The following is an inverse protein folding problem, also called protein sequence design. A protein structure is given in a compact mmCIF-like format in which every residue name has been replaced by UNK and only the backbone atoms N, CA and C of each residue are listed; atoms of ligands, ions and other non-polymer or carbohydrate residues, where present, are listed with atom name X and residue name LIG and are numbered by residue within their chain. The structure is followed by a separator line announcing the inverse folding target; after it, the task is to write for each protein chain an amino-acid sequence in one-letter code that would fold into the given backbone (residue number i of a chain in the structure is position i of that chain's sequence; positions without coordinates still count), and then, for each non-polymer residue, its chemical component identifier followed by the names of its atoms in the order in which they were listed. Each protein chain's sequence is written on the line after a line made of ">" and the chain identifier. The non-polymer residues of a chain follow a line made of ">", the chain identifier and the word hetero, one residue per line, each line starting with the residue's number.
data_IF_774865424589
#
_entry.id   IF_774865424589
#
_cell.length_a   1.000
_cell.length_b   1.000
_cell.length_c   1.000
_cell.angle_alpha   90.00
_cell.angle_beta   90.00
_cell.angle_gamma   90.00
#
_symmetry.space_group_name_H-M   'P 1'
#
loop_
_entity.id
_entity.type
_entity.pdbx_description
1 polymer ?
#
# COMPACT_ATOMS: atom_id res chain seq x y z
N UNK A 1 2.04 21.68 10.31
CA UNK A 1 3.00 21.13 9.92
C UNK A 1 4.44 21.49 11.17
N UNK A 2 4.54 20.32 11.38
CA UNK A 2 5.96 20.74 12.26
C UNK A 2 6.72 20.57 11.48
N UNK A 3 7.83 21.14 10.74
CA UNK A 3 9.09 21.45 9.86
C UNK A 3 10.12 20.17 10.39
N UNK A 4 9.98 19.18 10.35
CA UNK A 4 10.82 18.18 11.32
C UNK A 4 12.22 18.36 9.86
N UNK A 5 13.12 18.53 10.67
CA UNK A 5 14.46 18.97 10.18
C UNK A 5 15.18 17.58 10.26
N UNK A 6 15.32 16.84 9.07
CA UNK A 6 15.84 15.36 9.36
C UNK A 6 17.34 15.90 8.99
N UNK A 7 18.05 15.97 9.95
CA UNK A 7 19.79 15.84 9.81
C UNK A 7 20.06 14.33 8.73
N UNK A 8 20.84 14.18 7.90
CA UNK A 8 21.25 13.70 6.88
C UNK A 8 21.55 12.15 8.03
N UNK A 9 22.29 12.67 8.85
CA UNK A 9 22.90 11.76 9.96
C UNK A 9 22.21 10.43 10.68
N UNK A 10 20.83 11.17 10.57
CA UNK A 10 19.62 10.14 11.24
C UNK A 10 18.76 9.58 10.02
N UNK A 11 19.07 9.45 8.96
CA UNK A 11 18.28 8.55 7.99
C UNK A 11 18.26 7.68 8.58
N UNK A 12 16.90 7.25 8.44
CA UNK A 12 16.83 5.31 8.00
C UNK A 12 18.11 4.88 6.85
N UNK A 13 18.17 3.42 7.86
CA UNK A 13 18.60 2.89 6.42
C UNK A 13 18.47 1.47 6.27
N UNK A 14 18.49 0.60 5.22
CA UNK A 14 18.04 -0.89 4.92
C UNK A 14 19.27 -1.56 5.42
N UNK A 15 18.94 -3.10 5.14
CA UNK A 15 19.68 -4.29 5.97
C UNK A 15 21.40 -4.17 5.11
N UNK A 16 21.48 -3.16 4.04
CA UNK A 16 22.37 -3.69 2.80
C UNK A 16 23.58 -1.87 3.50
N UNK A 17 22.50 -0.96 4.71
CA UNK A 17 23.58 -0.22 5.08
C UNK A 17 23.14 0.92 4.53
N UNK A 18 22.19 1.25 3.07
CA UNK A 18 21.51 1.97 2.50
C UNK A 18 21.02 3.07 3.16
N UNK A 19 21.33 4.29 2.95
CA UNK A 19 20.33 5.64 3.24
C UNK A 19 18.91 5.28 2.66
N UNK A 20 18.16 5.25 3.55
CA UNK A 20 16.35 5.09 3.08
C UNK A 20 15.81 6.49 2.56
N UNK A 21 15.64 7.80 1.84
CA UNK A 21 14.57 8.87 2.07
C UNK A 21 13.04 8.40 1.40
N UNK A 22 12.72 8.48 2.38
CA UNK A 22 10.94 8.54 2.09
C UNK A 22 10.61 9.33 2.31
N UNK A 23 9.95 9.56 0.71
CA UNK A 23 9.40 10.85 0.85
C UNK A 23 7.72 11.09 0.31
N UNK A 24 7.28 11.92 -0.08
CA UNK A 24 5.81 12.04 -0.12
C UNK A 24 5.66 13.36 -1.67
N UNK A 25 5.08 12.92 -2.36
CA UNK A 25 4.28 13.72 -3.73
C UNK A 25 3.37 14.49 -2.81
N UNK A 26 1.95 13.90 -2.56
CA UNK A 26 0.88 14.29 -1.70
C UNK A 26 0.55 14.11 -0.71
N UNK A 27 1.15 15.13 0.54
CA UNK A 27 0.85 14.82 1.99
C UNK A 27 -0.49 14.33 2.62
N UNK A 28 -1.57 14.94 1.25
CA UNK A 28 -3.02 14.95 2.08
C UNK A 28 -3.63 13.20 1.40
N UNK A 29 -3.14 12.85 0.49
CA UNK A 29 -3.73 11.61 -0.49
C UNK A 29 -2.54 10.52 0.25
N UNK A 30 -1.81 10.79 1.03
CA UNK A 30 -0.45 9.71 1.29
C UNK A 30 -0.80 9.84 3.09
N UNK A 31 -1.27 10.61 4.24
CA UNK A 31 -1.33 11.07 5.29
C UNK A 31 -1.27 9.44 5.82
N UNK A 32 -2.08 8.42 5.67
CA UNK A 32 -1.87 6.99 6.32
C UNK A 32 -0.36 6.63 5.95
N UNK A 33 0.15 6.57 5.24
CA UNK A 33 1.52 6.37 5.17
C UNK A 33 2.63 7.15 5.75
N UNK A 34 2.09 8.52 5.62
CA UNK A 34 3.62 9.18 6.42
C UNK A 34 3.11 9.15 7.71
N UNK A 35 1.53 9.37 8.32
CA UNK A 35 1.65 8.88 10.32
C UNK A 35 2.24 7.35 10.02
N UNK A 36 1.82 6.63 9.64
CA UNK A 36 2.64 5.34 10.04
C UNK A 36 3.83 5.09 10.12
N UNK A 37 5.03 5.91 9.01
CA UNK A 37 5.97 5.95 8.86
C UNK A 37 6.41 7.33 10.32
N UNK A 38 6.02 8.16 10.54
CA UNK A 38 5.96 9.15 11.48
C UNK A 38 6.51 8.03 12.89
N UNK A 39 4.92 7.34 13.27
CA UNK A 39 4.73 6.51 14.32
C UNK A 39 5.80 5.48 14.73
N UNK A 40 6.95 4.79 13.37
CA UNK A 40 7.78 4.48 13.44
C UNK A 40 9.47 5.41 14.20
N UNK A 41 9.03 6.41 13.95
CA UNK A 41 9.94 7.59 14.43
C UNK A 41 10.71 7.78 12.79
N UNK A 42 10.70 7.34 11.76
CA UNK A 42 10.94 7.94 10.12
C UNK A 42 10.95 8.92 9.87
N UNK A 43 11.79 9.79 9.16
CA UNK A 43 11.92 10.76 8.52
C UNK A 43 10.82 10.88 7.28
N UNK A 44 10.13 11.53 7.01
CA UNK A 44 9.57 11.82 5.52
C UNK A 44 9.61 12.68 4.83
N UNK A 45 10.02 13.32 3.80
CA UNK A 45 10.57 14.49 3.06
C UNK A 45 9.75 14.50 2.17
N UNK A 46 9.18 15.90 2.03
CA UNK A 46 8.28 16.28 1.18
C UNK A 46 8.60 16.86 -0.41
N UNK A 47 8.47 16.12 -1.44
CA UNK A 47 8.94 16.36 -2.48
C UNK A 47 7.70 16.35 -3.66
N UNK A 48 6.87 17.60 -3.92
CA UNK A 48 5.62 17.87 -4.23
C UNK A 48 5.67 18.69 -5.92
N UNK A 49 7.33 18.92 -6.55
CA UNK A 49 7.32 19.57 -7.44
C UNK A 49 7.57 18.81 -8.34
N UNK A 50 7.29 19.00 -9.96
CA UNK A 50 7.55 17.99 -11.42
C UNK A 50 8.73 17.90 -11.55
N UNK A 51 10.00 18.49 -10.81
CA UNK A 51 11.30 18.80 -11.23
C UNK A 51 11.83 17.64 -10.12
N UNK A 52 10.84 17.31 -8.86
CA UNK A 52 11.60 15.80 -7.62
C UNK A 52 11.82 14.43 -8.59
N UNK A 53 11.11 14.46 -9.60
CA UNK A 53 11.32 13.48 -9.80
C UNK A 53 12.56 12.59 -10.82
N UNK A 54 12.76 13.95 -11.51
CA UNK A 54 14.56 14.17 -12.12
C UNK A 54 15.28 14.28 -11.44
N UNK A 55 15.22 14.98 -10.11
CA UNK A 55 16.22 15.37 -8.95
C UNK A 55 16.45 13.66 -7.96
N UNK A 56 15.20 12.97 -7.97
CA UNK A 56 15.57 11.63 -7.23
C UNK A 56 16.65 10.78 -7.99
N UNK A 57 16.26 11.05 -9.63
CA UNK A 57 16.99 9.66 -10.60
C UNK A 57 18.05 10.34 -10.30
N UNK A 58 18.69 11.80 -10.51
CA UNK A 58 20.14 12.13 -10.57
C UNK A 58 20.66 12.04 -9.34
N UNK A 59 19.90 12.55 -7.85
CA UNK A 59 20.50 12.13 -6.63
C UNK A 59 20.94 10.50 -6.68
N UNK A 60 20.48 9.78 -6.98
CA UNK A 60 20.17 8.48 -6.90
C UNK A 60 21.86 8.30 -7.38
N UNK A 61 22.02 8.19 -9.09
CA UNK A 61 23.37 8.19 -9.79
C UNK A 61 24.51 9.13 -8.98
N UNK A 62 24.21 9.90 -8.11
CA UNK A 62 25.38 10.12 -7.26
C UNK A 62 25.67 10.28 -5.98
N UNK A 63 24.59 9.42 -4.81
CA UNK A 63 24.74 9.24 -4.36
C UNK A 63 24.58 7.75 -4.09
N UNK A 64 25.88 6.82 -4.11
CA UNK A 64 25.71 5.22 -4.43
C UNK A 64 25.30 4.27 -3.33
N UNK A 65 25.24 4.97 -2.12
CA UNK A 65 24.76 4.79 -0.64
C UNK A 65 23.60 4.99 -0.27
N UNK A 66 22.50 5.50 -1.28
CA UNK A 66 21.58 6.04 -0.81
C UNK A 66 20.21 5.68 -1.62
N UNK A 67 18.68 5.29 -1.65
CA UNK A 67 18.12 5.48 -2.39
C UNK A 67 16.89 5.85 -1.93
N UNK A 68 16.08 6.54 -2.87
CA UNK A 68 14.52 7.27 -2.51
C UNK A 68 13.36 6.04 -2.76
N UNK A 69 12.38 6.10 -1.66
CA UNK A 69 11.14 5.85 -2.02
C UNK A 69 10.01 6.24 -1.47
N UNK A 70 8.71 6.75 -2.57
CA UNK A 70 7.68 6.99 -1.91
C UNK A 70 7.28 6.52 -0.72
N UNK A 71 6.68 6.68 0.44
CA UNK A 71 6.14 6.30 1.66
C UNK A 71 4.34 5.53 1.64
N UNK A 72 4.31 5.69 0.00
CA UNK A 72 3.28 4.18 -0.55
C UNK A 72 3.98 3.85 -1.53
N UNK A 73 5.15 3.19 -1.67
CA UNK A 73 5.29 2.53 -2.48
C UNK A 73 5.76 1.25 -2.32
N UNK A 74 6.09 0.78 -0.95
CA UNK A 74 5.91 -0.78 -0.30
C UNK A 74 5.36 -0.31 1.48
N UNK A 75 5.39 -1.21 1.97
CA UNK A 75 4.81 -1.25 3.43
C UNK A 75 6.63 -0.87 4.42
N UNK A 76 6.46 0.26 5.11
CA UNK A 76 7.54 0.86 5.82
C UNK A 76 8.44 0.24 6.25
N UNK A 77 8.24 -1.11 6.96
CA UNK A 77 8.91 -2.22 7.57
C UNK A 77 9.62 -3.15 6.69
N UNK A 78 9.40 -2.92 5.19
CA UNK A 78 9.98 -3.83 4.10
C UNK A 78 11.10 -2.77 3.51
N UNK A 79 10.75 -1.40 3.59
CA UNK A 79 11.64 -0.48 3.23
C UNK A 79 13.33 -0.51 4.48
N UNK A 80 12.99 -0.40 5.44
CA UNK A 80 13.72 0.50 6.37
C UNK A 80 15.17 -0.94 6.81
N UNK A 81 14.13 -1.34 7.65
CA UNK A 81 14.37 -3.08 8.73
C UNK A 81 13.51 -3.98 8.42
N UNK A 82 13.67 -5.00 7.94
CA UNK A 82 12.84 -6.14 7.88
C UNK A 82 12.91 -7.16 9.51
N UNK A 83 12.36 -6.21 10.10
CA UNK A 83 12.00 -6.63 11.53
C UNK A 83 11.17 -7.64 11.53
N UNK A 84 11.23 -8.18 11.92
CA UNK A 84 10.71 -10.12 11.51
C UNK A 84 9.24 -9.71 11.82
N UNK A 85 9.11 -10.02 10.20
CA UNK A 85 7.27 -10.52 10.05
C UNK A 85 7.35 -10.87 11.48
N UNK A 86 5.91 -10.47 12.19
CA UNK A 86 5.48 -11.17 13.23
C UNK A 86 5.39 -12.81 13.04
N UNK A 87 5.53 -13.40 13.41
CA UNK A 87 5.23 -14.82 13.11
C UNK A 87 3.57 -15.06 12.95
N UNK A 88 3.66 -15.60 11.26
CA UNK A 88 1.86 -15.95 11.13
C UNK A 88 0.99 -16.42 12.37
N UNK A 89 -0.41 -15.46 12.71
CA UNK A 89 -0.72 -16.44 13.66
C UNK A 89 -1.41 -17.72 12.81
N UNK A 90 -1.71 -17.53 11.19
CA UNK A 90 -2.19 -18.04 10.40
C UNK A 90 -1.76 -19.53 10.47
N UNK A 91 -1.93 -20.87 10.36
CA UNK A 91 -1.47 -22.05 9.59
C UNK A 91 -1.44 -21.92 8.34
N UNK A 92 0.24 -22.91 7.10
CA UNK A 92 -0.24 -22.38 5.94
C UNK A 92 -1.52 -23.05 5.41
N UNK A 93 -2.24 -23.80 5.42
CA UNK A 93 -3.61 -23.75 5.04
C UNK A 93 -4.03 -22.43 4.71
N UNK A 94 -4.54 -22.17 6.24
CA UNK A 94 -5.53 -20.62 6.34
C UNK A 94 -4.59 -19.45 5.56
N UNK A 95 -3.29 -19.45 5.19
CA UNK A 95 -2.89 -18.76 4.20
C UNK A 95 -3.39 -18.52 3.42
N UNK A 96 -3.09 -19.45 2.81
CA UNK A 96 -3.15 -19.95 1.32
C UNK A 96 -4.73 -19.45 1.38
N UNK A 97 -5.37 -20.31 2.00
CA UNK A 97 -7.21 -19.95 1.58
C UNK A 97 -7.23 -18.60 1.21
N UNK A 98 -6.94 -17.67 2.42
CA UNK A 98 -7.25 -16.30 2.59
C UNK A 98 -6.11 -15.78 1.48
N UNK A 99 -5.08 -16.13 1.13
CA UNK A 99 -4.70 -15.49 -0.19
C UNK A 99 -5.78 -15.52 -1.43
N UNK A 100 -6.30 -16.70 -1.54
CA UNK A 100 -6.89 -17.04 -2.62
C UNK A 100 -8.58 -16.57 -2.34
N UNK A 101 -8.97 -16.14 -1.28
CA UNK A 101 -10.02 -15.12 -1.29
C UNK A 101 -10.03 -13.80 -1.53
N UNK A 102 -8.80 -13.45 -2.26
CA UNK A 102 -8.46 -12.13 -2.59
C UNK A 102 -7.93 -12.15 -3.71
N UNK A 103 -7.66 -13.25 -4.64
CA UNK A 103 -7.30 -13.45 -5.85
C UNK A 103 -8.65 -13.01 -6.87
N UNK A 104 -9.10 -12.33 -7.32
CA UNK A 104 -10.20 -11.91 -7.96
C UNK A 104 -10.07 -11.20 -8.87
N UNK A 105 -10.27 -10.46 -10.20
CA UNK A 105 -10.62 -9.52 -11.00
C UNK A 105 -10.50 -8.33 -10.62
N UNK A 106 -9.62 -7.17 -10.78
CA UNK A 106 -9.83 -6.06 -9.68
C UNK A 106 -10.04 -4.91 -10.93
N UNK A 107 -11.21 -5.00 -12.17
CA UNK A 107 -10.91 -3.70 -13.28
C UNK A 107 -9.75 -4.12 -13.97
N UNK A 108 -9.62 -3.19 -14.15
CA UNK A 108 -7.91 -2.79 -15.33
C UNK A 108 -6.17 -3.08 -14.12
N UNK A 109 -6.43 -3.37 -13.34
CA UNK A 109 -5.43 -3.45 -12.31
C UNK A 109 -4.76 -4.90 -12.46
N UNK A 110 -3.34 -4.70 -12.56
CA UNK A 110 -2.43 -5.82 -11.98
C UNK A 110 -2.22 -6.22 -11.21
N UNK A 111 -2.82 -6.78 -10.17
CA UNK A 111 -2.83 -7.40 -8.73
C UNK A 111 -2.40 -8.37 -8.53
N UNK A 112 -1.20 -8.11 -7.67
CA UNK A 112 -0.54 -9.59 -6.69
C UNK A 112 -0.74 -9.43 -5.14
N UNK A 113 -1.56 -10.35 -4.72
CA UNK A 113 -1.86 -11.05 -3.10
C UNK A 113 -0.64 -11.41 -2.61
N UNK A 114 -0.56 -10.64 -1.55
CA UNK A 114 0.76 -11.72 -0.69
C UNK A 114 -0.22 -11.43 0.76
N UNK A 115 0.30 -12.72 1.71
CA UNK A 115 -0.18 -12.74 2.74
C UNK A 115 1.09 -12.49 3.84
N UNK A 116 1.00 -11.70 4.95
CA UNK A 116 2.11 -11.35 5.62
C UNK A 116 1.36 -11.50 7.25
N UNK A 117 2.66 -11.90 8.06
CA UNK A 117 2.38 -11.38 9.77
C UNK A 117 2.55 -10.15 9.56
N UNK A 118 1.92 -8.97 9.59
CA UNK A 118 1.97 -7.87 10.44
C UNK A 118 1.22 -7.59 11.75
N UNK A 119 2.41 -6.41 12.27
CA UNK A 119 1.44 -5.90 13.82
C UNK A 119 -0.31 -6.03 13.40
N UNK A 120 -0.76 -5.88 14.71
CA UNK A 120 -2.61 -6.32 14.77
C UNK A 120 -2.87 -4.75 14.98
N UNK A 121 -2.11 -3.49 15.26
CA UNK A 121 -2.70 -2.67 14.72
C UNK A 121 -2.52 -2.11 13.02
N UNK A 122 -1.66 -2.89 12.36
CA UNK A 122 -1.75 -2.30 11.32
C UNK A 122 -2.90 -2.65 10.12
N UNK A 123 -3.53 -2.26 9.43
CA UNK A 123 -4.58 -2.49 8.76
C UNK A 123 -4.61 -3.75 8.36
N UNK A 124 -5.91 -4.25 8.23
CA UNK A 124 -5.82 -5.66 7.17
C UNK A 124 -5.59 -5.82 5.95
N UNK A 125 -5.81 -5.17 5.20
CA UNK A 125 -5.20 -4.80 4.01
C UNK A 125 -4.27 -3.36 3.73
N UNK A 126 -3.39 -3.83 2.95
CA UNK A 126 -2.46 -2.66 2.60
C UNK A 126 -2.03 -2.63 1.11
N UNK A 127 -2.31 -1.99 0.07
CA UNK A 127 -2.03 -1.67 -1.55
C UNK A 127 -0.81 -0.97 -1.50
N UNK A 128 0.10 -1.15 -2.23
CA UNK A 128 1.13 -1.06 -2.33
C UNK A 128 1.58 -0.61 -3.75
N UNK A 129 2.43 0.25 -4.61
CA UNK A 129 2.64 0.04 -6.13
C UNK A 129 4.06 0.29 -5.82
N UNK A 130 4.77 -0.83 -7.08
CA UNK A 130 6.13 -0.64 -7.21
C UNK A 130 6.86 0.84 -7.93
N UNK A 131 7.61 1.11 -7.17
CA UNK A 131 8.79 2.25 -6.75
C UNK A 131 8.54 2.64 -8.51
N UNK A 132 9.23 1.61 -9.35
CA UNK A 132 9.69 1.76 -10.35
C UNK A 132 8.85 1.70 -11.21
N UNK A 133 7.90 1.16 -11.59
CA UNK A 133 6.92 1.71 -12.55
C UNK A 133 5.82 2.52 -12.83
N UNK A 134 5.65 3.13 -10.77
CA UNK A 134 4.97 4.53 -10.94
C UNK A 134 6.23 5.67 -11.12
N UNK A 135 7.09 5.97 -10.93
CA UNK A 135 8.25 6.57 -11.45
C UNK A 135 8.07 6.86 -12.80
N UNK A 136 8.39 5.45 -13.54
CA UNK A 136 8.41 5.30 -14.84
C UNK A 136 6.97 5.93 -15.53
N UNK A 137 6.10 6.31 -15.01
CA UNK A 137 4.28 6.71 -14.98
C UNK A 137 4.08 8.05 -15.47
N UNK A 138 5.21 8.30 -13.94
CA UNK A 138 5.21 10.04 -13.77
C UNK A 138 6.11 10.48 -14.57
N UNK A 139 7.38 10.00 -15.38
CA UNK A 139 7.68 10.39 -15.98
C UNK A 139 7.29 10.84 -16.85
N UNK A 140 6.70 9.60 -17.28
CA UNK A 140 5.58 9.44 -18.80
C UNK A 140 4.47 10.31 -19.11
N UNK A 141 4.13 10.92 -17.99
CA UNK A 141 3.08 11.58 -18.01
C UNK A 141 4.05 13.61 -18.24
N UNK A 142 5.23 13.39 -18.49
CA UNK A 142 5.44 14.71 -18.61
C UNK A 142 6.65 14.85 -19.77
N UNK A 143 7.50 13.27 -20.14
CA UNK A 143 7.97 13.32 -21.20
C UNK A 143 7.42 12.68 -22.23
N UNK A 144 8.26 13.04 -23.59
CA UNK A 144 7.98 12.05 -24.68
C UNK A 144 8.75 10.16 -24.97
N UNK A 145 8.40 9.81 -26.25
CA UNK A 145 9.27 8.68 -26.19
C UNK A 145 9.03 7.45 -25.90
N UNK A 146 9.81 7.00 -25.02
CA UNK A 146 9.89 5.43 -24.01
C UNK A 146 9.05 5.10 -22.97
N UNK A 147 9.19 6.68 -22.33
CA UNK A 147 8.61 6.88 -21.12
C UNK A 147 6.89 7.00 -21.48
N UNK A 148 6.08 7.76 -22.42
CA UNK A 148 4.87 7.93 -22.56
C UNK A 148 4.75 6.44 -22.84
N UNK A 149 5.10 5.42 -23.49
CA UNK A 149 4.55 3.71 -23.40
C UNK A 149 4.39 3.55 -21.82
N UNK A 150 5.27 3.59 -21.12
CA UNK A 150 4.86 3.26 -19.40
C UNK A 150 3.35 3.95 -19.18
N UNK A 151 3.32 5.16 -19.51
CA UNK A 151 2.44 5.86 -19.01
C UNK A 151 0.88 5.65 -19.37
N UNK A 152 0.83 4.44 -20.32
CA UNK A 152 -0.62 3.31 -21.05
C UNK A 152 -0.60 2.31 -20.30
N UNK A 153 0.48 1.55 -19.68
CA UNK A 153 0.61 0.31 -18.90
C UNK A 153 -0.37 0.37 -17.93
N UNK A 154 -1.01 -0.89 -17.56
CA UNK A 154 -1.82 -1.06 -16.25
C UNK A 154 -1.52 -0.81 -15.14
N UNK A 155 -1.91 -0.08 -14.45
CA UNK A 155 -1.39 -0.02 -12.79
C UNK A 155 -1.13 -1.51 -12.46
N UNK A 156 0.30 -1.52 -11.72
CA UNK A 156 0.64 -2.82 -10.89
C UNK A 156 0.53 -1.95 -9.60
N UNK A 157 -0.71 -3.26 -8.95
CA UNK A 157 -0.68 -3.44 -7.64
C UNK A 157 -0.25 -4.38 -6.33
N UNK A 158 0.56 -4.33 -5.16
CA UNK A 158 0.43 -5.92 -4.36
C UNK A 158 -0.72 -5.27 -3.51
N UNK A 159 -1.09 -5.87 -3.00
CA UNK A 159 -2.22 -6.47 -2.16
C UNK A 159 -1.63 -6.78 -1.20
N UNK A 160 -1.10 -6.41 0.20
CA UNK A 160 -0.63 -7.16 1.46
C UNK A 160 -1.79 -7.45 2.36
N UNK A 161 -2.51 -8.38 2.35
CA UNK A 161 -2.63 -9.13 3.50
C UNK A 161 -2.35 -9.22 4.81
N UNK A 162 -2.85 -8.49 6.23
CA UNK A 162 -1.77 -9.05 7.54
C UNK A 162 -3.11 -9.84 8.18
N UNK A 163 -2.57 -10.99 7.93
CA UNK A 163 -2.73 -12.42 8.63
C UNK A 163 -3.35 -12.37 10.16
N UNK A 164 -2.25 -12.03 10.54
CA UNK A 164 -2.18 -11.30 11.82
C UNK A 164 -3.30 -10.24 12.66
N UNK A 165 -4.14 -9.72 11.22
CA UNK A 165 -5.11 -8.77 11.57
C UNK A 165 -6.15 -9.50 12.37
N UNK A 166 -6.78 -8.97 13.85
CA UNK A 166 -8.26 -9.88 14.11
C UNK A 166 -9.31 -9.99 13.26
N UNK A 167 -9.72 -9.53 12.12
CA UNK A 167 -10.65 -9.39 11.41
C UNK A 167 -11.22 -11.16 10.79
N UNK A 168 -9.72 -11.36 10.13
CA UNK A 168 -9.70 -12.57 9.76
C UNK A 168 -9.96 -13.50 10.65
N UNK A 169 -10.18 -13.91 11.51
CA UNK A 169 -10.18 -14.68 12.96
C UNK A 169 -11.92 -15.02 13.11
N UNK A 170 -12.58 -13.93 12.57
CA UNK A 170 -14.26 -14.60 12.22
C UNK A 170 -14.38 -14.54 10.86
N UNK A 171 -14.14 -13.55 9.95
CA UNK A 171 -14.09 -13.55 8.49
C UNK A 171 -13.79 -15.24 7.83
N UNK A 172 -12.48 -15.72 8.49
CA UNK A 172 -12.67 -17.55 8.02
C UNK A 172 -13.33 -18.18 8.67
N UNK A 173 -14.09 -17.96 9.74
CA UNK A 173 -15.21 -18.45 10.04
C UNK A 173 -16.59 -18.41 9.81
N UNK A 174 -16.85 -17.61 8.64
CA UNK A 174 -18.22 -16.89 8.42
C UNK A 174 -18.37 -18.04 7.36
N UNK A 175 -19.46 -19.01 7.62
CA UNK A 175 -20.17 -19.86 6.76
C UNK A 175 -21.12 -19.20 5.27
N UNK A 176 -21.16 -17.54 5.70
CA UNK A 176 -22.09 -17.80 4.17
C UNK A 176 -21.29 -16.96 3.29
N UNK A 177 -20.74 -17.75 2.37
CA UNK A 177 -20.45 -17.56 0.90
C UNK A 177 -20.32 -16.36 0.13
N UNK A 178 -21.48 -15.49 0.26
CA UNK A 178 -21.79 -14.41 -0.01
C UNK A 178 -21.60 -13.28 0.88
N UNK A 179 -21.89 -13.10 2.21
CA UNK A 179 -21.25 -12.39 3.02
C UNK A 179 -19.88 -12.20 2.88
N UNK A 180 -19.14 -13.38 2.75
CA UNK A 180 -17.45 -13.74 3.38
C UNK A 180 -16.99 -12.61 2.07
N UNK A 181 -17.19 -13.21 1.02
CA UNK A 181 -16.74 -12.61 -0.30
C UNK A 181 -17.33 -11.28 -0.46
N UNK A 182 -18.47 -10.50 0.00
CA UNK A 182 -18.68 -9.13 0.13
C UNK A 182 -17.84 -8.41 1.07
N UNK A 183 -17.76 -8.72 2.16
CA UNK A 183 -16.76 -8.34 3.03
C UNK A 183 -14.78 -8.05 3.17
N UNK A 184 -14.39 -9.45 1.67
CA UNK A 184 -13.12 -9.59 1.31
C UNK A 184 -13.30 -8.26 0.50
N UNK A 185 -14.19 -8.47 -0.78
CA UNK A 185 -13.87 -7.11 -1.49
C UNK A 185 -14.49 -5.82 -1.33
N UNK A 186 -14.59 -5.49 -0.22
CA UNK A 186 -15.08 -4.56 0.89
C UNK A 186 -13.38 -3.78 1.41
N UNK A 187 -12.56 -4.76 1.96
CA UNK A 187 -11.77 -4.43 2.61
C UNK A 187 -10.10 -4.60 1.23
N UNK A 188 -10.21 -4.98 0.45
CA UNK A 188 -9.85 -5.39 -0.82
C UNK A 188 -9.83 -3.21 -1.37
N UNK A 189 -11.07 -3.51 -1.69
CA UNK A 189 -11.20 -1.95 -2.64
C UNK A 189 -11.29 -0.71 -1.41
N UNK A 190 -11.64 -0.90 -0.05
CA UNK A 190 -10.48 0.08 0.67
C UNK A 190 -9.45 0.54 0.58
N UNK A 191 -8.77 -0.68 0.60
CA UNK A 191 -6.88 -0.54 0.40
C UNK A 191 -7.25 0.40 -1.00
N UNK A 192 -7.66 -0.26 -2.17
CA UNK A 192 -7.15 0.80 -3.56
C UNK A 192 -7.96 1.81 -3.39
N UNK A 193 -8.89 2.30 -1.99
CA UNK A 193 -9.05 3.77 -2.39
C UNK A 193 -8.64 4.50 -1.68
N UNK A 194 -7.33 3.89 -0.66
CA UNK A 194 -6.36 4.66 -0.27
C UNK A 194 -5.12 5.27 -0.84
N UNK A 195 -5.12 4.61 -2.16
CA UNK A 195 -3.87 4.84 -3.25
C UNK A 195 -5.00 5.00 -4.41
N UNK A 196 -5.97 5.84 -4.26
CA UNK A 196 -6.63 6.43 -5.31
C UNK A 196 -6.93 5.69 -6.67
N UNK A 197 -6.90 4.23 -6.55
CA UNK A 197 -7.21 3.48 -7.81
C UNK A 197 -8.82 2.83 -8.13
N UNK A 198 -9.33 2.90 -6.70
CA UNK A 198 -10.62 2.89 -7.11
C UNK A 198 -11.62 3.98 -7.88
N UNK A 199 -12.44 3.79 -8.90
CA UNK A 199 -12.57 4.78 -9.55
C UNK A 199 -13.99 4.43 -10.38
N UNK A 200 -14.87 5.07 -10.83
CA UNK A 200 -15.63 5.09 -11.90
C UNK A 200 -16.68 3.62 -11.17
N UNK A 201 -16.93 2.52 -11.78
CA UNK A 201 -18.15 1.55 -11.46
C UNK A 201 -17.57 0.57 -10.45
N UNK A 202 -16.48 0.42 -10.48
CA UNK A 202 -15.97 -0.18 -8.96
C UNK A 202 -16.01 0.61 -7.49
N UNK A 203 -15.75 2.35 -7.82
CA UNK A 203 -15.94 2.93 -6.43
C UNK A 203 -17.71 3.00 -6.32
N UNK A 204 -18.08 3.07 -7.34
CA UNK A 204 -19.88 2.54 -7.45
C UNK A 204 -20.45 2.02 -6.58
N UNK A 205 -19.85 0.76 -7.12
CA UNK A 205 -20.16 -0.70 -6.03
C UNK A 205 -19.69 -1.05 -4.95
N UNK A 206 -17.89 -0.25 -4.35
CA UNK A 206 -18.19 -0.31 -3.30
C UNK A 206 -18.73 0.58 -2.76
N UNK A 207 -19.15 1.79 -2.53
CA UNK A 207 -20.24 2.69 -2.00
C UNK A 207 -21.29 1.44 -1.55
N UNK A 208 -21.86 1.32 -2.80
CA UNK A 208 -23.39 0.11 -2.26
C UNK A 208 -23.33 -0.86 -1.46
N UNK A 209 -22.49 -1.92 -2.04
CA UNK A 209 -21.73 -2.63 -1.19
C UNK A 209 -21.26 -2.49 0.73
N UNK A 210 -21.09 -1.18 0.63
CA UNK A 210 -20.43 -0.55 2.02
C UNK A 210 -22.00 -0.57 2.78
N UNK A 211 -22.77 0.56 2.11
CA UNK A 211 -24.01 0.62 2.84
C UNK A 211 -24.66 -0.84 3.04
N UNK A 212 -24.63 -1.63 2.07
CA UNK A 212 -25.33 -2.88 2.69
C UNK A 212 -25.04 -3.88 3.45
N UNK A 213 -23.53 -3.50 3.45
CA UNK A 213 -23.26 -4.04 5.11
C UNK A 213 -23.11 -3.17 6.17
N UNK A 214 -23.61 -2.29 6.00
CA UNK A 214 -24.39 -1.37 7.30
C UNK A 214 -25.54 -1.46 7.48
N UNK A 215 -26.48 -2.53 6.90
CA UNK A 215 -27.57 -2.47 6.57
C UNK A 215 -27.77 -3.65 7.73
N UNK A 216 -27.39 -4.67 6.87
CA UNK A 216 -27.06 -6.13 7.56
C UNK A 216 -26.51 -6.36 9.18
N UNK A 217 -25.63 -5.11 9.40
CA UNK A 217 -24.92 -5.30 10.76
C UNK A 217 -26.30 -4.97 11.73
N UNK A 218 -27.41 -3.94 11.57
CA UNK A 218 -28.05 -3.87 12.57
C UNK A 218 -29.14 -4.41 12.57
N UNK A 219 -29.38 -5.43 11.75
CA UNK A 219 -30.49 -6.34 11.73
C UNK A 219 -30.32 -7.61 12.85
N UNK A 220 -28.85 -7.69 12.71
CA UNK A 220 -27.87 -8.55 13.67
C UNK A 220 -27.72 -8.00 15.59
N UNK A 221 -28.29 -6.80 15.48
CA UNK A 221 -27.87 -5.84 17.25
C UNK A 221 -29.51 -5.52 17.19
N UNK A 222 -30.52 -6.17 16.55
CA UNK A 222 -32.00 -6.04 16.74
C UNK A 222 -32.78 -7.28 17.43
#
# INVERSE_FOLDING_TARGET
>A
MKNIKCATETLQKNKDGKQVIIYTTNPVQQDAYIQAALAKGYCVVKMETLVDAAFINNMEMKWENSSFVRVDADIVDNLIDKQETADSVLSKEETENLQKLFEYPKGELTVTVEVKGLSKDTAPVIATRPEFMRRMKDMGAVGGGMTAFYAQMPDEVTLTVNGNHPIYQTLLKENDAAKQDMQIKNLADLALLSQGLLKGAELTNFINRSVELMENNKAVNA
#
